data_IF_324271222845
#
_entry.id   IF_324271222845
#
_cell.length_a   1.000
_cell.length_b   1.000
_cell.length_c   1.000
_cell.angle_alpha   90.00
_cell.angle_beta   90.00
_cell.angle_gamma   90.00
#
_symmetry.space_group_name_H-M   'P 1'
#
loop_
_entity.id
_entity.type
_entity.pdbx_description
1 polymer ?
#
# COMPACT_ATOMS: atom_id res chain seq x y z
N UNK A 1 3.36 11.83 -14.82
CA UNK A 1 2.48 10.86 -15.36
C UNK A 1 3.24 9.50 -14.21
N UNK A 2 2.54 8.97 -13.66
CA UNK A 2 3.57 7.73 -12.19
C UNK A 2 3.33 6.44 -13.92
N UNK A 3 4.04 6.23 -14.12
CA UNK A 3 3.83 4.39 -14.51
C UNK A 3 3.34 3.37 -13.81
N UNK A 4 2.32 3.42 -14.37
CA UNK A 4 1.62 1.62 -13.32
C UNK A 4 2.78 0.85 -13.59
N UNK A 5 3.78 0.42 -13.83
CA UNK A 5 4.10 -0.74 -14.73
C UNK A 5 5.67 -0.96 -13.66
N UNK A 6 5.62 0.18 -12.68
CA UNK A 6 7.20 0.28 -12.22
C UNK A 6 7.27 -0.83 -11.21
N UNK A 7 6.09 -1.42 -10.45
CA UNK A 7 5.87 -2.51 -9.65
C UNK A 7 5.43 -3.58 -10.02
N UNK A 8 4.55 -3.75 -11.36
CA UNK A 8 4.12 -4.68 -11.89
C UNK A 8 4.40 -6.30 -11.83
N UNK A 9 3.12 -7.07 -11.01
CA UNK A 9 4.00 -8.28 -10.61
C UNK A 9 4.55 -8.23 -9.63
N UNK A 10 4.98 -7.41 -8.92
CA UNK A 10 5.67 -7.85 -7.99
C UNK A 10 4.52 -7.42 -6.25
N UNK A 11 4.94 -8.11 -5.60
CA UNK A 11 3.95 -8.13 -3.92
C UNK A 11 5.05 -7.28 -3.18
N UNK A 12 4.40 -6.39 -2.41
CA UNK A 12 4.61 -5.53 -1.17
C UNK A 12 4.34 -5.91 -0.38
N UNK A 13 4.62 -5.42 0.81
CA UNK A 13 4.41 -5.68 2.79
C UNK A 13 4.66 -4.56 2.81
N UNK A 14 3.52 -3.93 3.81
CA UNK A 14 3.50 -2.19 3.99
C UNK A 14 3.17 -2.82 5.82
N UNK A 15 4.17 -2.04 6.70
CA UNK A 15 3.83 -2.37 7.99
C UNK A 15 3.55 -0.31 8.75
N UNK A 16 2.45 -0.71 9.34
CA UNK A 16 1.48 0.40 10.04
C UNK A 16 0.83 0.90 8.69
N UNK A 17 0.18 -0.05 7.84
CA UNK A 17 -0.49 0.46 6.70
C UNK A 17 -1.66 1.57 6.62
N UNK A 18 -2.25 1.86 8.10
CA UNK A 18 -3.39 1.93 8.41
C UNK A 18 -3.23 3.34 8.74
N UNK A 19 -1.85 3.77 9.46
CA UNK A 19 -1.74 4.99 9.29
C UNK A 19 -1.11 5.78 7.91
N UNK A 20 -1.14 7.75 8.68
CA UNK A 20 -1.23 8.84 7.58
C UNK A 20 -0.30 8.54 6.60
N UNK A 21 1.30 8.03 7.03
CA UNK A 21 2.42 7.71 5.78
C UNK A 21 1.81 6.46 4.78
N UNK A 22 1.48 5.35 5.80
CA UNK A 22 1.29 3.68 5.65
C UNK A 22 0.53 3.74 4.43
N UNK A 23 -0.70 4.47 4.84
CA UNK A 23 -2.11 4.51 3.57
C UNK A 23 -1.25 5.56 2.51
N UNK A 24 -0.68 6.06 2.35
CA UNK A 24 0.04 6.55 1.21
C UNK A 24 0.65 6.10 0.24
N UNK A 25 2.04 5.69 1.28
CA UNK A 25 2.68 4.42 0.77
C UNK A 25 1.67 2.63 0.09
N UNK A 26 0.69 2.78 0.92
CA UNK A 26 0.11 1.83 0.05
C UNK A 26 -0.62 1.75 -1.23
N UNK A 27 -1.31 3.22 -1.17
CA UNK A 27 -1.77 4.06 -2.28
C UNK A 27 -0.76 3.99 -3.29
N UNK A 28 0.52 4.97 -3.41
CA UNK A 28 1.30 4.85 -3.86
C UNK A 28 1.65 4.08 -4.64
N UNK A 29 2.60 2.81 -4.08
CA UNK A 29 2.41 1.18 -4.34
C UNK A 29 1.37 0.35 -5.65
N UNK A 30 0.23 0.70 -4.65
CA UNK A 30 -1.06 0.24 -5.86
C UNK A 30 -1.04 0.86 -7.22
N UNK A 31 -1.08 2.22 -6.76
CA UNK A 31 -0.90 2.75 -8.31
C UNK A 31 0.41 2.60 -9.49
N UNK A 32 1.49 1.92 -8.69
CA UNK A 32 2.52 1.78 -9.45
C UNK A 32 2.15 -0.16 -9.89
N UNK A 33 1.36 -0.10 -9.56
CA UNK A 33 1.25 -2.07 -10.56
C UNK A 33 1.74 -2.91 -9.19
N UNK A 34 1.85 -2.67 -7.83
CA UNK A 34 2.18 -3.76 -6.77
C UNK A 34 0.82 -4.36 -6.51
N UNK A 35 1.24 -5.88 -5.69
CA UNK A 35 0.07 -6.04 -5.14
C UNK A 35 0.31 -5.72 -3.41
N UNK A 36 -0.20 -4.82 -2.81
CA UNK A 36 -0.31 -4.66 -1.59
C UNK A 36 -0.59 -5.71 -0.60
N UNK A 37 0.04 -5.71 0.32
CA UNK A 37 -0.13 -6.51 1.55
C UNK A 37 0.29 -5.03 2.94
N UNK A 38 -1.35 -4.47 3.14
CA UNK A 38 -0.79 -3.88 4.54
C UNK A 38 -1.16 -4.83 5.61
N UNK A 39 -0.25 -4.40 6.56
CA UNK A 39 -0.17 -4.88 7.86
C UNK A 39 -0.41 -3.70 8.98
N UNK A 40 -1.24 -3.49 10.09
CA UNK A 40 -1.28 -2.35 11.12
C UNK A 40 -1.46 -3.44 12.60
N UNK A 41 -1.15 -2.73 13.57
CA UNK A 41 -1.48 -3.29 15.36
C UNK A 41 -2.78 -3.15 15.25
N UNK A 42 -3.81 -2.35 14.58
CA UNK A 42 -5.26 -2.30 14.89
C UNK A 42 -5.67 -2.44 13.73
N UNK A 43 -7.01 -3.41 13.61
CA UNK A 43 -7.56 -3.91 12.57
C UNK A 43 -8.31 -3.07 12.08
N UNK A 44 -8.92 -1.51 13.14
CA UNK A 44 -9.27 -0.48 12.75
C UNK A 44 -8.63 -0.03 11.67
N UNK A 45 -7.43 0.60 12.10
CA UNK A 45 -6.61 1.40 11.22
C UNK A 45 -6.32 0.88 9.77
N UNK A 46 -7.26 -0.49 9.27
CA UNK A 46 -6.76 -1.05 7.86
C UNK A 46 -8.46 -0.62 7.67
N UNK A 47 -9.12 -0.04 8.27
CA UNK A 47 -10.83 0.53 7.18
C UNK A 47 -11.03 1.39 5.90
N UNK A 48 -9.69 1.83 6.14
CA UNK A 48 -9.91 2.71 4.81
C UNK A 48 -8.74 2.43 4.10
N UNK A 49 -8.78 2.24 2.44
CA UNK A 49 -7.79 2.07 2.02
C UNK A 49 -6.44 2.62 1.90
#
# INVERSE_FOLDING_TARGET
MVSKAEFEGKTAVVTGAGGGLGSAIVALLNERGARVVGCDQSNEALASP
#
